data_IF_324625316385
#
_entry.id   IF_324625316385
#
_cell.length_a   1.000
_cell.length_b   1.000
_cell.length_c   1.000
_cell.angle_alpha   90.00
_cell.angle_beta   90.00
_cell.angle_gamma   90.00
#
_symmetry.space_group_name_H-M   'P 1'
#
loop_
_entity.id
_entity.type
_entity.pdbx_description
1 polymer ?
#
# COMPACT_ATOMS: atom_id res chain seq x y z
N UNK A 1 13.74 -18.35 23.53
CA UNK A 1 13.79 -17.78 21.85
C UNK A 1 12.50 -16.71 21.96
N UNK A 2 12.73 -15.74 21.70
CA UNK A 2 11.59 -14.68 21.83
C UNK A 2 11.29 -14.51 20.80
N UNK A 3 9.87 -14.80 20.65
CA UNK A 3 8.77 -14.32 18.81
C UNK A 3 9.21 -12.55 19.19
N UNK A 4 9.49 -12.18 18.42
CA UNK A 4 9.00 -10.50 18.09
C UNK A 4 7.92 -10.49 17.04
N UNK A 5 6.42 -10.16 18.06
CA UNK A 5 5.19 -10.64 17.08
C UNK A 5 5.37 -8.57 17.18
N UNK A 6 5.35 -8.22 15.38
CA UNK A 6 4.96 -7.06 15.84
C UNK A 6 3.78 -7.05 15.46
N UNK A 7 3.05 -6.69 16.33
CA UNK A 7 1.15 -6.45 16.37
C UNK A 7 0.86 -5.36 15.80
N UNK A 8 0.53 -4.79 14.38
CA UNK A 8 0.14 -3.62 13.68
C UNK A 8 -1.22 -3.47 14.36
N UNK A 9 -1.59 -2.28 15.63
CA UNK A 9 -2.21 -1.82 16.43
C UNK A 9 -3.29 -1.39 15.62
N UNK A 10 -4.63 -2.10 15.50
CA UNK A 10 -5.80 -1.65 14.80
C UNK A 10 -6.60 -0.74 15.91
N UNK A 11 -6.79 0.40 15.65
CA UNK A 11 -7.45 1.63 16.15
C UNK A 11 -8.79 0.97 15.83
N UNK A 12 -9.81 0.58 16.47
CA UNK A 12 -10.87 0.74 16.19
C UNK A 12 -11.86 1.85 16.75
N UNK A 13 -12.66 2.82 15.72
CA UNK A 13 -13.85 4.00 15.81
C UNK A 13 -14.68 2.43 15.84
N UNK A 14 -15.69 3.31 17.01
CA UNK A 14 -17.21 2.34 16.70
C UNK A 14 -17.77 3.32 16.43
N UNK A 15 -18.35 3.44 15.06
CA UNK A 15 -19.54 3.66 14.96
C UNK A 15 -20.92 2.68 14.07
N UNK A 16 -22.31 2.65 15.01
CA UNK A 16 -23.19 2.32 14.69
C UNK A 16 -23.19 1.15 13.55
N UNK A 17 -23.43 -0.12 13.64
CA UNK A 17 -23.37 -1.00 12.69
C UNK A 17 -24.89 -0.96 11.46
N UNK A 18 -23.97 -1.11 10.61
CA UNK A 18 -24.78 -1.55 9.32
C UNK A 18 -24.12 -3.23 9.19
N UNK A 19 -24.86 -4.12 9.28
CA UNK A 19 -24.85 -5.19 8.94
C UNK A 19 -24.33 -5.72 7.40
N UNK A 20 -23.21 -5.72 7.77
CA UNK A 20 -22.03 -6.90 6.43
C UNK A 20 -21.51 -8.02 6.75
N UNK A 21 -22.42 -8.90 6.32
CA UNK A 21 -22.28 -10.18 6.81
C UNK A 21 -21.03 -10.99 6.47
N UNK A 22 -20.08 -10.19 6.18
CA UNK A 22 -18.65 -11.13 5.73
C UNK A 22 -18.25 -10.74 6.88
N UNK A 23 -17.84 -11.89 7.81
CA UNK A 23 -16.93 -11.85 9.03
C UNK A 23 -15.66 -10.98 8.71
N UNK A 24 -15.80 -9.94 9.20
CA UNK A 24 -13.96 -9.16 9.84
C UNK A 24 -12.72 -9.90 9.42
N UNK A 25 -12.08 -10.14 9.14
CA UNK A 25 -10.57 -10.51 8.60
C UNK A 25 -9.35 -10.01 8.96
N UNK A 26 -8.74 -10.13 9.49
CA UNK A 26 -7.52 -9.47 9.27
C UNK A 26 -6.25 -10.71 8.57
N UNK A 27 -5.81 -9.59 7.87
CA UNK A 27 -4.86 -10.26 6.91
C UNK A 27 -3.47 -9.82 7.26
N UNK A 28 -2.22 -10.37 7.58
CA UNK A 28 -0.99 -9.78 8.25
C UNK A 28 0.56 -10.91 7.32
N UNK A 29 1.56 -10.00 7.48
CA UNK A 29 2.18 -10.78 7.21
C UNK A 29 3.56 -11.06 8.31
N UNK A 30 3.65 -12.52 8.63
CA UNK A 30 4.35 -13.26 9.71
C UNK A 30 5.93 -13.20 8.76
N UNK A 31 7.29 -12.27 9.57
CA UNK A 31 8.64 -12.29 9.03
C UNK A 31 9.12 -13.83 9.94
N UNK A 32 10.25 -14.07 9.41
CA UNK A 32 11.18 -14.86 10.04
C UNK A 32 12.55 -14.95 9.36
N UNK A 33 13.44 -15.18 9.55
CA UNK A 33 15.02 -14.92 8.90
C UNK A 33 15.29 -15.60 7.56
N UNK A 34 14.27 -16.21 7.17
CA UNK A 34 14.26 -17.32 5.90
C UNK A 34 12.79 -17.00 5.01
N UNK A 35 11.95 -16.79 5.28
CA UNK A 35 10.69 -16.59 4.29
C UNK A 35 9.40 -15.42 5.46
N UNK A 36 8.96 -15.20 4.43
CA UNK A 36 7.60 -14.09 4.48
C UNK A 36 6.46 -14.76 4.46
N UNK A 37 5.69 -14.92 4.66
CA UNK A 37 4.24 -15.46 4.87
C UNK A 37 3.24 -14.70 4.90
N UNK A 38 2.21 -14.71 4.25
CA UNK A 38 0.86 -14.52 4.67
C UNK A 38 0.01 -14.90 5.34
N UNK A 39 -0.68 -14.55 6.32
CA UNK A 39 -1.85 -15.08 7.52
C UNK A 39 -2.74 -14.58 7.14
N UNK A 40 -3.63 -14.98 7.41
CA UNK A 40 -5.61 -14.36 7.63
C UNK A 40 -6.21 -15.25 8.79
N UNK A 41 -6.82 -14.32 9.97
CA UNK A 41 -7.64 -14.24 10.99
C UNK A 41 -8.58 -13.41 10.91
N UNK A 42 -9.81 -13.79 11.61
CA UNK A 42 -10.97 -13.38 12.57
C UNK A 42 -10.40 -11.89 13.05
N UNK A 43 -11.39 -10.76 12.72
CA UNK A 43 -11.11 -9.54 13.57
C UNK A 43 -10.38 -9.97 15.03
N UNK A 44 -11.77 -10.51 16.12
CA UNK A 44 -10.87 -11.12 17.21
C UNK A 44 -9.62 -11.82 17.53
N UNK A 45 -8.97 -12.28 16.26
CA UNK A 45 -7.68 -12.60 16.27
C UNK A 45 -7.94 -14.30 16.35
N UNK A 46 -9.04 -14.91 16.65
CA UNK A 46 -9.32 -16.23 16.25
C UNK A 46 -9.21 -16.77 15.01
N UNK A 47 -8.90 -18.06 14.93
CA UNK A 47 -8.53 -18.53 13.42
C UNK A 47 -7.47 -18.23 12.77
N UNK A 48 -6.44 -17.87 13.41
CA UNK A 48 -5.45 -17.57 12.13
C UNK A 48 -4.70 -18.40 11.82
N UNK A 49 -4.39 -18.43 10.50
CA UNK A 49 -4.19 -19.67 9.74
C UNK A 49 -3.20 -18.68 8.50
N UNK A 50 -2.30 -20.15 8.03
CA UNK A 50 -1.51 -19.18 6.87
C UNK A 50 -2.31 -19.63 5.58
N UNK A 51 -1.87 -17.95 4.82
CA UNK A 51 -2.74 -18.24 3.57
C UNK A 51 -1.56 -18.46 2.65
N UNK A 52 -0.55 -18.71 2.46
CA UNK A 52 0.45 -19.36 1.65
C UNK A 52 1.37 -20.32 2.22
N UNK A 53 1.89 -21.06 1.34
CA UNK A 53 2.75 -22.18 1.37
C UNK A 53 3.98 -21.46 1.40
N UNK A 54 5.20 -22.30 2.87
CA UNK A 54 6.48 -22.09 3.02
C UNK A 54 7.26 -22.24 2.21
N UNK A 55 8.24 -21.64 1.52
CA UNK A 55 9.20 -21.57 0.73
C UNK A 55 9.43 -20.57 -0.14
N UNK A 56 8.16 -19.29 -0.12
CA UNK A 56 8.53 -17.83 -0.88
C UNK A 56 8.90 -16.83 0.04
N UNK A 57 9.10 -15.72 -0.76
CA UNK A 57 8.82 -14.37 0.29
C UNK A 57 7.86 -14.00 -0.40
N UNK A 58 6.24 -13.72 0.70
CA UNK A 58 4.98 -13.31 0.11
C UNK A 58 4.48 -12.03 1.13
N UNK A 59 4.70 -10.98 0.21
CA UNK A 59 4.09 -9.72 0.87
C UNK A 59 3.21 -8.46 0.52
N UNK A 60 3.28 -7.68 0.69
CA UNK A 60 2.11 -6.28 0.25
C UNK A 60 0.73 -6.91 -0.02
N UNK A 61 -0.02 -7.92 1.09
CA UNK A 61 -1.14 -8.05 0.45
C UNK A 61 -2.54 -6.71 0.61
N UNK A 62 -3.12 -6.66 -0.12
CA UNK A 62 -4.37 -6.24 -0.48
C UNK A 62 -5.57 -7.21 -1.18
N UNK A 63 -6.55 -6.57 -0.13
CA UNK A 63 -7.68 -7.07 -0.40
C UNK A 63 -8.27 -6.82 -1.71
N UNK A 64 -9.26 -7.55 -2.43
CA UNK A 64 -10.15 -6.49 -3.53
C UNK A 64 -11.60 -6.31 -2.98
N UNK A 65 -11.95 -5.34 -3.41
CA UNK A 65 -12.98 -4.39 -3.05
C UNK A 65 -14.31 -5.49 -2.57
N UNK A 66 -14.94 -6.55 -3.27
CA UNK A 66 -15.28 -7.76 -2.69
C UNK A 66 -14.79 -8.50 -1.76
N UNK A 67 -13.94 -8.43 -1.30
CA UNK A 67 -13.02 -9.35 -0.43
C UNK A 67 -13.14 -11.15 -1.17
N UNK A 68 -13.11 -10.98 -2.40
CA UNK A 68 -13.38 -12.94 -2.99
C UNK A 68 -11.51 -12.60 -3.31
N UNK A 69 -10.53 -12.12 -3.39
CA UNK A 69 -9.97 -12.12 -3.71
C UNK A 69 -8.21 -11.40 -2.98
N UNK A 70 -7.09 -11.82 -2.72
CA UNK A 70 -6.10 -11.05 -2.14
C UNK A 70 -5.07 -11.16 -2.87
N UNK A 71 -4.82 -9.62 -3.11
CA UNK A 71 -3.53 -9.71 -4.88
C UNK A 71 -1.88 -9.48 -3.41
N UNK A 72 -0.94 -9.69 -3.89
CA UNK A 72 -0.12 -10.11 -2.85
C UNK A 72 1.18 -10.25 -3.75
N UNK A 73 2.21 -9.64 -3.57
CA UNK A 73 3.92 -9.66 -4.31
C UNK A 73 4.47 -11.01 -3.63
N UNK A 74 4.89 -11.66 -4.42
CA UNK A 74 6.01 -13.28 -4.15
C UNK A 74 6.81 -13.16 -5.10
N UNK A 75 8.32 -13.78 -4.49
CA UNK A 75 9.42 -13.93 -5.03
C UNK A 75 9.30 -15.64 -5.48
N UNK A 76 8.38 -16.36 -5.61
CA UNK A 76 8.49 -17.62 -5.77
C UNK A 76 8.98 -18.17 -7.51
N UNK A 77 8.80 -16.91 -8.00
CA UNK A 77 9.38 -17.46 -9.29
C UNK A 77 10.89 -16.66 -9.96
N UNK A 78 11.37 -16.19 -9.27
CA UNK A 78 12.66 -15.85 -9.22
C UNK A 78 13.05 -14.54 -9.27
N UNK A 79 11.77 -13.50 -9.54
CA UNK A 79 11.14 -12.17 -9.19
C UNK A 79 10.50 -11.82 -8.75
N UNK A 80 10.08 -10.51 -8.08
CA UNK A 80 8.73 -9.96 -7.54
C UNK A 80 7.86 -10.07 -8.62
N UNK A 81 6.73 -11.01 -8.14
CA UNK A 81 5.89 -10.67 -9.27
C UNK A 81 4.50 -10.84 -8.26
N UNK A 82 3.38 -10.38 -9.38
CA UNK A 82 2.06 -9.70 -8.53
C UNK A 82 0.92 -11.32 -8.75
N UNK A 83 0.63 -11.73 -7.94
CA UNK A 83 0.31 -12.91 -7.77
C UNK A 83 -1.47 -12.90 -6.68
N UNK A 84 -2.52 -13.30 -6.75
CA UNK A 84 -3.58 -13.02 -6.35
C UNK A 84 -3.98 -14.77 -5.71
N UNK A 85 -4.67 -14.70 -4.94
CA UNK A 85 -5.38 -16.25 -4.09
C UNK A 85 -6.86 -15.64 -3.14
N UNK A 86 -7.72 -16.26 -3.53
CA UNK A 86 -8.73 -16.56 -2.32
C UNK A 86 -8.31 -16.58 -1.12
N UNK A 87 -9.36 -15.75 -0.21
CA UNK A 87 -9.05 -15.93 1.26
C UNK A 87 -9.05 -17.26 1.85
N UNK A 88 -9.61 -18.34 1.15
CA UNK A 88 -9.59 -19.68 1.43
C UNK A 88 -8.12 -20.16 1.13
N UNK A 89 -7.15 -19.51 0.60
CA UNK A 89 -6.31 -20.22 0.45
C UNK A 89 -6.28 -21.17 -1.13
N UNK A 90 -7.23 -21.12 -1.79
CA UNK A 90 -7.68 -21.43 -2.92
C UNK A 90 -7.01 -20.45 -4.14
N UNK A 91 -6.88 -21.17 -5.25
CA UNK A 91 -7.10 -20.36 -6.63
C UNK A 91 -5.58 -19.26 -6.57
N UNK A 92 -4.36 -19.61 -6.10
CA UNK A 92 -3.27 -19.24 -6.51
C UNK A 92 -2.81 -18.85 -8.11
N UNK A 93 -3.11 -17.59 -8.31
CA UNK A 93 -2.52 -17.07 -9.84
C UNK A 93 -1.58 -16.45 -10.10
N UNK A 94 -0.65 -16.39 -10.74
CA UNK A 94 0.54 -15.38 -11.49
C UNK A 94 -0.23 -14.64 -12.50
N UNK A 95 -0.16 -13.03 -11.92
CA UNK A 95 -0.78 -12.07 -12.65
C UNK A 95 0.36 -11.29 -13.16
N UNK A 96 1.45 -11.53 -13.02
CA UNK A 96 2.76 -10.81 -13.95
C UNK A 96 3.78 -11.89 -13.82
N UNK A 97 4.24 -11.48 -14.96
CA UNK A 97 5.72 -12.22 -15.47
C UNK A 97 7.27 -11.89 -15.91
N UNK A 98 7.09 -10.19 -16.01
CA UNK A 98 8.20 -9.58 -16.51
C UNK A 98 9.50 -9.52 -15.48
N UNK A 99 10.76 -9.81 -15.70
CA UNK A 99 11.95 -10.13 -15.34
C UNK A 99 12.13 -8.77 -14.18
N UNK A 100 11.11 -7.60 -14.55
CA UNK A 100 11.30 -6.62 -13.46
C UNK A 100 10.62 -6.71 -12.25
N UNK A 101 10.67 -5.82 -11.68
CA UNK A 101 10.04 -6.16 -10.09
C UNK A 101 8.70 -5.68 -10.02
N UNK A 102 7.56 -6.40 -9.87
CA UNK A 102 6.23 -6.13 -9.77
C UNK A 102 5.56 -6.08 -8.20
N UNK A 103 4.99 -5.25 -7.77
CA UNK A 103 5.01 -4.97 -6.23
C UNK A 103 3.63 -4.33 -5.65
N UNK A 104 3.09 -4.36 -4.57
CA UNK A 104 2.32 -3.24 -4.43
C UNK A 104 0.97 -2.94 -4.96
N UNK A 105 0.29 -4.31 -5.62
CA UNK A 105 -1.12 -4.51 -6.24
C UNK A 105 -2.14 -3.87 -5.22
N UNK A 106 -2.86 -2.96 -6.07
CA UNK A 106 -4.27 -2.58 -5.37
C UNK A 106 -5.28 -2.75 -6.74
N UNK A 107 -6.23 -3.27 -6.49
CA UNK A 107 -7.05 -3.62 -7.34
C UNK A 107 -8.25 -2.21 -7.37
N UNK A 108 -8.72 -1.77 -8.66
CA UNK A 108 -9.87 -1.31 -9.18
C UNK A 108 -11.29 -1.40 -8.34
N UNK A 109 -11.97 -0.43 -7.80
CA UNK A 109 -13.56 -1.17 -7.40
C UNK A 109 -14.28 -1.88 -8.43
N UNK A 110 -14.26 -2.08 -9.19
CA UNK A 110 -15.10 -3.06 -10.60
C UNK A 110 -13.58 -4.43 -10.30
N UNK A 111 -12.65 -4.23 -9.75
CA UNK A 111 -12.02 -5.43 -9.70
C UNK A 111 -11.31 -6.44 -11.32
N UNK A 112 -11.49 -5.25 -12.37
CA UNK A 112 -10.93 -5.40 -13.55
C UNK A 112 -9.80 -5.28 -13.67
N UNK A 113 -8.86 -3.98 -12.88
CA UNK A 113 -7.61 -3.41 -13.08
C UNK A 113 -7.08 -3.40 -11.95
N UNK A 114 -5.77 -4.00 -11.95
CA UNK A 114 -4.83 -3.79 -10.52
C UNK A 114 -3.63 -2.79 -10.67
N UNK A 115 -3.51 -1.47 -9.85
CA UNK A 115 -2.80 -0.57 -10.10
C UNK A 115 -1.46 -1.09 -9.24
N UNK A 116 -0.33 -0.96 -9.81
CA UNK A 116 1.09 -1.55 -9.39
C UNK A 116 2.39 -0.95 -9.12
N UNK A 117 3.54 -1.38 -8.85
CA UNK A 117 4.24 -0.35 -8.47
C UNK A 117 5.77 -1.55 -9.55
N UNK A 118 5.94 -1.10 -10.42
CA UNK A 118 7.14 -1.92 -11.25
C UNK A 118 8.22 -1.19 -11.47
N UNK A 119 9.23 -2.26 -11.92
CA UNK A 119 10.64 -1.37 -12.30
C UNK A 119 11.16 -1.39 -13.69
N UNK A 120 10.02 -1.82 -14.71
CA UNK A 120 10.39 -1.59 -16.16
C UNK A 120 10.98 -0.87 -16.62
N UNK A 121 10.31 0.15 -16.03
CA UNK A 121 11.12 1.63 -16.65
C UNK A 121 11.99 1.69 -16.52
N UNK A 122 13.22 2.00 -16.95
CA UNK A 122 14.34 2.45 -16.43
C UNK A 122 15.12 2.21 -15.30
N UNK A 123 14.28 0.78 -14.86
CA UNK A 123 14.91 0.36 -13.44
C UNK A 123 14.60 1.05 -12.11
N UNK A 124 13.02 2.15 -12.39
CA UNK A 124 12.84 3.34 -11.34
C UNK A 124 11.13 2.85 -11.02
N UNK A 125 10.61 2.89 -9.66
CA UNK A 125 9.64 2.23 -9.75
C UNK A 125 8.29 3.35 -9.92
N UNK A 126 7.54 3.04 -10.27
CA UNK A 126 6.48 3.45 -11.34
C UNK A 126 5.34 2.91 -11.53
N UNK A 127 3.77 3.76 -11.68
CA UNK A 127 2.77 3.12 -11.94
C UNK A 127 2.28 2.39 -12.96
N UNK A 128 2.09 0.90 -12.93
CA UNK A 128 1.12 0.63 -13.91
C UNK A 128 0.09 0.20 -13.70
N UNK A 129 -0.56 -0.09 -14.67
CA UNK A 129 -1.81 -0.75 -14.81
C UNK A 129 -2.09 -2.05 -15.32
N UNK A 130 -2.37 -3.13 -14.94
CA UNK A 130 -2.75 -4.84 -15.53
C UNK A 130 -4.36 -4.35 -15.05
N UNK A 131 -4.57 -4.98 -16.85
CA UNK A 131 -6.11 -5.60 -16.99
C UNK A 131 -5.80 -7.25 -16.42
N UNK A 132 -6.99 -7.66 -15.41
CA UNK A 132 -6.53 -8.49 -14.89
C UNK A 132 -7.06 -9.46 -15.65
N UNK A 133 -8.43 -9.72 -16.80
CA UNK A 133 -8.77 -10.33 -17.73
C UNK A 133 -8.14 -11.26 -18.95
N UNK A 134 -7.35 -9.88 -19.52
CA UNK A 134 -6.09 -9.63 -20.43
C UNK A 134 -4.82 -10.32 -20.16
N UNK A 135 -4.27 -9.64 -18.79
CA UNK A 135 -2.94 -9.50 -18.14
C UNK A 135 -2.03 -8.77 -19.23
N UNK A 136 -2.79 -7.96 -19.92
CA UNK A 136 -1.94 -7.33 -20.51
C UNK A 136 -1.87 -5.70 -19.50
N UNK A 137 -0.43 -5.11 -19.50
CA UNK A 137 -0.14 -4.26 -18.34
C UNK A 137 -0.12 -2.43 -19.51
N UNK A 138 -0.24 -1.58 -19.04
CA UNK A 138 0.25 -0.09 -19.22
C UNK A 138 0.59 0.64 -18.43
N UNK A 139 1.89 1.63 -19.22
CA UNK A 139 2.61 2.57 -17.50
C UNK A 139 1.04 3.73 -17.42
N UNK A 140 1.34 4.02 -16.49
CA UNK A 140 0.34 5.06 -15.76
C UNK A 140 0.99 6.20 -15.51
N UNK A 141 2.79 5.91 -14.77
CA UNK A 141 3.04 7.34 -14.37
C UNK A 141 4.61 7.12 -15.36
N UNK A 142 5.14 8.16 -15.30
CA UNK A 142 6.61 8.39 -15.84
C UNK A 142 7.36 9.38 -15.52
N UNK A 143 8.57 9.66 -15.58
CA UNK A 143 9.99 10.87 -15.07
C UNK A 143 10.82 10.20 -14.05
N UNK A 144 11.88 11.09 -13.41
CA UNK A 144 12.50 10.82 -12.62
C UNK A 144 12.03 10.54 -11.22
N UNK A 145 11.07 10.59 -10.76
CA UNK A 145 10.58 10.38 -9.30
C UNK A 145 10.30 8.40 -9.74
N UNK A 146 10.45 7.94 -7.90
CA UNK A 146 9.50 6.75 -7.74
C UNK A 146 8.14 7.36 -7.21
N UNK A 147 7.28 6.23 -7.88
CA UNK A 147 6.23 6.24 -7.47
C UNK A 147 5.83 4.98 -6.49
N UNK A 148 5.26 4.81 -5.46
CA UNK A 148 4.92 4.14 -4.46
C UNK A 148 3.05 3.57 -3.87
N UNK A 149 3.15 2.39 -3.22
CA UNK A 149 2.15 2.27 -2.64
C UNK A 149 0.65 2.87 -3.02
N UNK A 150 0.37 2.80 -4.65
CA UNK A 150 -0.64 3.10 -5.16
C UNK A 150 -2.33 2.57 -4.42
N UNK A 151 -3.17 3.11 -4.26
CA UNK A 151 -4.62 2.94 -3.81
C UNK A 151 -5.79 3.43 -4.59
N UNK A 152 -6.53 2.81 -5.30
CA UNK A 152 -7.69 2.89 -5.88
C UNK A 152 -8.71 3.96 -5.58
N UNK A 153 -9.29 5.35 -5.79
CA UNK A 153 -10.29 5.38 -4.75
C UNK A 153 -11.46 4.64 -5.21
N UNK A 154 -12.64 4.43 -4.14
CA UNK A 154 -13.64 3.78 -4.12
C UNK A 154 -14.46 4.11 -5.13
N UNK A 155 -15.06 5.35 -5.95
CA UNK A 155 -15.49 5.73 -6.70
C UNK A 155 -14.76 5.58 -7.84
N UNK A 156 -13.45 5.13 -8.07
CA UNK A 156 -12.95 4.43 -9.60
C UNK A 156 -12.11 5.79 -10.05
N UNK A 157 -12.40 6.87 -9.35
CA UNK A 157 -11.97 8.24 -10.64
C UNK A 157 -10.61 8.58 -9.90
N UNK A 158 -9.81 7.63 -8.83
CA UNK A 158 -8.83 8.24 -8.61
C UNK A 158 -7.60 7.32 -8.49
N UNK A 159 -6.41 7.40 -8.65
CA UNK A 159 -5.02 6.80 -8.06
C UNK A 159 -4.55 7.23 -7.09
N UNK A 160 -3.98 7.31 -5.65
CA UNK A 160 -4.05 8.22 -4.56
C UNK A 160 -2.17 7.13 -4.75
N UNK A 161 -1.19 7.95 -4.23
CA UNK A 161 -0.12 7.16 -4.27
C UNK A 161 1.03 8.01 -3.52
N UNK A 162 2.35 7.63 -3.10
CA UNK A 162 3.43 8.38 -2.38
C UNK A 162 4.40 8.75 -4.14
N UNK A 163 5.04 9.67 -4.10
CA UNK A 163 6.14 9.64 -4.71
C UNK A 163 7.08 10.74 -4.55
N UNK A 164 8.40 10.44 -4.70
CA UNK A 164 9.61 11.47 -4.34
C UNK A 164 9.75 12.44 -5.63
N UNK A 165 8.95 12.10 -7.06
CA UNK A 165 8.99 13.69 -8.03
C UNK A 165 9.10 14.88 -7.69
N UNK A 166 8.67 15.46 -6.32
CA UNK A 166 8.43 16.42 -6.54
C UNK A 166 10.13 16.79 -5.25
N UNK A 167 11.14 16.32 -4.87
CA UNK A 167 12.35 16.15 -4.10
C UNK A 167 13.17 16.61 -5.08
N UNK A 168 13.78 17.83 -4.28
CA UNK A 168 15.14 18.38 -4.42
C UNK A 168 16.65 17.12 -4.43
N UNK A 169 15.80 16.00 -3.99
CA UNK A 169 17.04 14.98 -3.45
C UNK A 169 17.10 14.31 -4.96
N UNK A 170 18.39 13.75 -5.67
CA UNK A 170 18.28 12.39 -6.11
C UNK A 170 16.96 11.29 -6.31
N UNK A 171 16.61 11.18 -7.25
CA UNK A 171 15.80 10.25 -7.56
C UNK A 171 16.09 8.69 -6.77
N UNK A 172 15.05 8.51 -6.30
CA UNK A 172 15.25 6.76 -5.55
C UNK A 172 15.60 5.91 -6.81
N UNK A 173 16.98 4.97 -6.48
CA UNK A 173 16.70 3.92 -7.67
C UNK A 173 16.33 2.41 -7.25
N UNK A 174 15.44 1.80 -7.81
CA UNK A 174 14.85 0.52 -7.23
C UNK A 174 13.53 0.77 -6.56
N UNK A 175 12.99 -0.15 -5.84
CA UNK A 175 11.87 -0.43 -5.42
C UNK A 175 11.14 0.00 -4.24
N UNK A 176 12.29 1.00 -3.61
CA UNK A 176 11.93 1.48 -2.17
C UNK A 176 12.03 2.52 -1.96
N UNK A 177 10.62 2.90 -1.32
CA UNK A 177 10.36 4.81 -1.03
C UNK A 177 11.80 5.33 -0.50
N UNK A 178 12.11 6.27 -0.55
CA UNK A 178 13.03 7.16 0.36
C UNK A 178 11.95 7.35 1.51
N UNK A 179 13.09 7.38 2.32
CA UNK A 179 12.26 8.08 4.37
C UNK A 179 12.17 9.51 4.08
N UNK A 180 12.64 9.88 3.13
CA UNK A 180 12.38 12.04 3.11
C UNK A 180 12.10 12.18 1.72
N UNK A 181 11.07 13.48 1.97
CA UNK A 181 10.58 14.07 0.91
C UNK A 181 9.63 13.67 -0.33
N UNK A 182 8.89 12.66 0.61
CA UNK A 182 8.05 11.94 -0.41
C UNK A 182 6.42 12.12 0.06
N UNK A 183 6.03 13.55 -1.28
CA UNK A 183 4.24 13.48 -0.98
C UNK A 183 3.36 12.44 -1.54
N UNK A 184 2.42 13.00 -0.82
CA UNK A 184 0.95 11.92 -1.53
C UNK A 184 0.49 13.05 -3.00
N UNK A 185 -0.10 12.00 -4.31
CA UNK A 185 0.13 12.82 -5.72
C UNK A 185 -1.55 11.78 -5.47
N UNK A 186 -2.39 11.94 -6.50
CA UNK A 186 -3.81 11.66 -7.10
C UNK A 186 -3.25 11.75 -9.18
N UNK A 187 -3.57 10.73 -9.57
CA UNK A 187 -3.64 10.87 -10.62
C UNK A 187 -4.83 9.77 -11.30
N UNK A 188 -5.31 10.45 -12.36
CA UNK A 188 -6.60 9.55 -12.35
C UNK A 188 -6.35 8.29 -13.72
N UNK A 189 -7.23 7.07 -14.14
CA UNK A 189 -6.76 6.14 -14.29
C UNK A 189 -6.32 5.82 -15.67
N UNK A 190 -6.53 7.06 -16.75
CA UNK A 190 -5.85 7.20 -17.58
C UNK A 190 -4.73 8.05 -17.85
N UNK A 191 -4.33 8.10 -16.71
CA UNK A 191 -2.94 8.93 -16.16
C UNK A 191 -3.16 10.52 -16.79
N UNK A 192 -4.10 11.02 -16.81
CA UNK A 192 -4.55 12.66 -16.56
C UNK A 192 -4.70 12.92 -15.57
N UNK A 193 -4.32 14.34 -15.04
CA UNK A 193 -5.00 15.12 -13.99
C UNK A 193 -3.52 14.58 -12.66
N UNK A 194 -2.36 14.30 -12.62
CA UNK A 194 -1.51 14.24 -12.05
C UNK A 194 -1.27 15.69 -11.07
N UNK A 195 -1.67 15.47 -9.68
CA UNK A 195 -1.54 16.75 -8.48
C UNK A 195 -0.76 16.15 -7.53
N UNK A 196 -0.16 16.76 -7.11
CA UNK A 196 -0.10 16.82 -5.65
C UNK A 196 -1.40 17.30 -4.54
N UNK A 197 -1.73 16.77 -3.47
CA UNK A 197 -1.99 16.85 -2.07
C UNK A 197 -1.53 17.44 -1.25
N UNK A 198 -0.66 16.57 -0.64
CA UNK A 198 0.36 16.75 0.59
C UNK A 198 0.99 18.06 0.76
N UNK A 199 1.04 18.55 2.11
CA UNK A 199 2.14 19.61 1.87
C UNK A 199 3.65 19.19 1.97
N UNK A 200 3.87 20.23 0.90
CA UNK A 200 5.51 20.17 0.65
C UNK A 200 6.38 19.98 2.10
N UNK A 201 7.78 19.43 1.81
CA UNK A 201 8.57 19.45 2.91
C UNK A 201 8.35 18.51 4.22
N UNK A 202 7.77 17.74 4.28
CA UNK A 202 7.28 16.30 5.00
C UNK A 202 7.47 15.06 4.09
N UNK A 203 7.16 14.24 4.90
CA UNK A 203 7.52 12.74 4.60
C UNK A 203 5.84 12.19 4.55
N UNK A 204 5.30 11.71 3.78
CA UNK A 204 3.87 11.71 3.54
C UNK A 204 3.44 10.09 3.11
N UNK A 205 3.31 8.74 3.62
CA UNK A 205 3.22 8.06 2.95
C UNK A 205 2.09 6.89 2.97
N UNK A 206 2.03 5.58 2.59
CA UNK A 206 1.22 4.81 2.15
C UNK A 206 -0.59 5.07 1.82
N UNK A 207 -1.02 5.75 1.25
CA UNK A 207 -1.80 6.43 1.11
C UNK A 207 -3.22 5.73 1.29
N UNK A 208 -4.41 5.67 1.90
CA UNK A 208 -5.59 5.06 2.15
C UNK A 208 -6.82 6.03 1.78
N UNK A 209 -8.13 5.53 1.12
CA UNK A 209 -8.89 6.51 0.80
C UNK A 209 -9.78 5.95 2.10
N UNK A 210 -10.46 7.30 2.10
CA UNK A 210 -12.11 7.00 2.66
C UNK A 210 -13.26 6.58 1.55
N UNK A 211 -13.60 5.76 2.36
CA UNK A 211 -15.35 5.26 1.80
C UNK A 211 -15.88 6.36 1.15
N UNK A 212 -16.49 7.01 1.39
CA UNK A 212 -16.73 8.63 0.55
C UNK A 212 -16.33 9.09 -0.72
N UNK A 213 -14.86 8.54 -1.07
CA UNK A 213 -13.60 9.06 -2.28
C UNK A 213 -13.35 10.49 -1.89
N UNK A 214 -13.65 11.13 -1.03
CA UNK A 214 -13.11 12.80 -0.61
C UNK A 214 -11.99 13.19 0.13
N UNK A 215 -11.54 12.16 1.11
CA UNK A 215 -10.44 12.24 1.64
C UNK A 215 -9.12 11.21 1.49
N UNK A 216 -7.67 11.22 1.42
CA UNK A 216 -7.10 10.21 1.71
C UNK A 216 -6.13 10.44 3.61
N UNK A 217 -6.42 8.73 3.68
CA UNK A 217 -5.64 9.03 5.02
C UNK A 217 -4.55 8.49 5.05
N UNK A 218 -2.93 9.01 5.53
CA UNK A 218 -1.90 8.69 4.85
C UNK A 218 -0.87 9.29 6.02
N UNK A 219 0.21 8.49 6.60
CA UNK A 219 0.98 8.56 7.99
C UNK A 219 2.02 9.45 6.70
N UNK A 220 2.43 10.67 7.81
CA UNK A 220 3.57 11.54 7.98
C UNK A 220 4.08 12.08 8.43
N UNK A 221 5.57 12.83 8.43
CA UNK A 221 6.56 12.90 9.97
C UNK A 221 7.21 14.51 8.86
N UNK A 222 7.29 15.33 9.71
CA UNK A 222 8.34 15.98 9.55
C UNK A 222 9.29 16.04 8.54
N UNK A 223 10.18 16.50 7.51
CA UNK A 223 11.33 16.46 6.94
C UNK A 223 12.37 16.27 7.59
N UNK A 224 12.45 17.43 8.92
CA UNK A 224 13.62 17.36 10.18
C UNK A 224 13.43 16.16 11.25
N UNK A 225 12.25 15.10 11.06
CA UNK A 225 12.31 13.92 11.77
C UNK A 225 12.65 12.72 10.74
N UNK A 226 12.19 12.89 9.67
CA UNK A 226 13.20 12.02 9.05
C UNK A 226 14.20 11.54 8.84
N UNK A 227 15.13 12.53 9.39
CA UNK A 227 16.52 12.80 9.11
C UNK A 227 16.63 12.31 10.52
N UNK A 228 16.48 12.37 11.81
CA UNK A 228 16.60 11.39 12.93
C UNK A 228 15.94 10.26 13.12
N UNK A 229 14.89 9.66 12.58
CA UNK A 229 14.80 8.41 12.46
C UNK A 229 15.61 7.68 11.56
N UNK A 230 16.55 7.95 10.65
CA UNK A 230 17.24 7.63 9.49
C UNK A 230 18.26 6.24 10.26
N UNK A 231 18.49 6.36 11.45
CA UNK A 231 19.31 5.80 12.56
C UNK A 231 18.90 4.77 13.59
N UNK A 232 17.84 4.12 13.77
CA UNK A 232 17.11 3.66 14.48
C UNK A 232 16.84 4.61 16.15
N UNK A 233 16.67 5.74 16.29
CA UNK A 233 16.24 6.25 17.08
C UNK A 233 15.14 6.11 17.64
N UNK A 234 14.54 5.49 18.85
CA UNK A 234 13.18 5.06 19.21
C UNK A 234 12.23 6.11 19.30
N UNK A 235 12.78 7.45 18.87
CA UNK A 235 11.59 8.85 19.53
C UNK A 235 11.11 9.26 17.96
N UNK A 236 11.23 8.81 17.16
CA UNK A 236 10.56 8.85 15.73
C UNK A 236 9.18 8.96 15.82
N UNK A 237 8.63 10.23 15.41
CA UNK A 237 6.95 10.56 15.48
C UNK A 237 6.43 10.85 14.45
N UNK A 238 5.14 9.95 13.77
CA UNK A 238 4.66 9.85 12.53
C UNK A 238 3.23 10.47 13.14
N UNK A 239 2.51 11.41 12.52
CA UNK A 239 1.25 11.42 12.33
C UNK A 239 0.23 10.72 11.13
N UNK A 240 -0.86 10.13 11.72
CA UNK A 240 -2.07 10.42 10.76
C UNK A 240 -2.74 11.14 10.42
N UNK A 241 -2.65 11.43 9.05
CA UNK A 241 -3.52 12.57 8.63
C UNK A 241 -4.41 12.61 7.72
N UNK A 242 -5.94 12.80 7.55
CA UNK A 242 -6.62 13.16 6.70
C UNK A 242 -6.42 14.50 5.92
N UNK A 243 -6.17 13.73 4.24
CA UNK A 243 -6.07 15.37 3.47
C UNK A 243 -7.53 14.82 2.66
N UNK A 244 -8.15 16.50 2.61
CA UNK A 244 -9.31 16.66 1.40
C UNK A 244 -8.58 16.67 0.17
N UNK A 245 -8.99 16.05 -0.83
CA UNK A 245 -8.60 15.89 -2.30
C UNK A 245 -9.05 17.11 -2.73
N UNK A 246 -10.04 17.74 -2.77
CA UNK A 246 -10.61 19.29 -3.25
C UNK A 246 -9.41 20.14 -2.89
N UNK A 247 -9.49 20.43 -1.52
CA UNK A 247 -8.77 21.40 -0.77
C UNK A 247 -7.27 21.21 -0.41
N UNK A 248 -6.68 19.82 -0.53
CA UNK A 248 -5.48 19.94 0.04
C UNK A 248 -5.31 20.08 1.47
N UNK A 249 -6.19 20.39 2.43
CA UNK A 249 -6.24 20.64 3.70
C UNK A 249 -6.14 19.43 4.01
N UNK A 250 -4.83 19.67 5.35
CA UNK A 250 -4.96 17.79 6.21
C UNK A 250 -4.95 18.68 7.59
N UNK A 251 -5.74 17.08 7.92
CA UNK A 251 -6.41 17.44 9.97
C UNK A 251 -5.30 15.66 10.51
N UNK A 252 -4.87 16.12 11.57
CA UNK A 252 -4.36 15.25 12.02
C UNK A 252 -5.53 14.06 12.70
N UNK A 253 -5.21 12.90 12.29
CA UNK A 253 -6.54 11.96 12.81
C UNK A 253 -5.96 11.05 13.94
N UNK A 254 -4.85 10.75 14.13
CA UNK A 254 -3.83 10.73 15.47
C UNK A 254 -2.58 11.17 15.18
N UNK A 255 -2.51 11.49 16.51
CA UNK A 255 -1.01 11.90 16.62
C UNK A 255 -0.20 11.15 18.16
N UNK A 256 0.59 12.12 18.65
CA UNK A 256 1.40 11.37 19.79
C UNK A 256 2.50 10.32 19.56
N UNK A 257 3.19 10.14 20.49
CA UNK A 257 4.50 9.35 20.43
C UNK A 257 4.38 8.13 19.83
N UNK A 258 5.60 7.83 19.34
CA UNK A 258 5.72 6.38 18.51
C UNK A 258 5.64 6.45 16.91
N UNK A 259 5.91 5.29 15.77
CA UNK A 259 5.44 5.11 14.58
C UNK A 259 4.71 4.86 13.97
N UNK A 260 3.47 5.71 13.10
CA UNK A 260 2.44 5.07 12.79
C UNK A 260 2.67 4.90 11.16
N UNK A 261 2.39 3.86 10.83
CA UNK A 261 2.77 3.62 9.22
C UNK A 261 1.16 2.45 8.37
N UNK A 262 1.28 2.70 7.55
CA UNK A 262 0.88 1.33 6.86
C UNK A 262 -0.95 1.75 7.24
N UNK A 263 -1.87 3.41 7.36
CA UNK A 263 -2.89 3.10 7.72
C UNK A 263 -3.99 1.92 6.82
N UNK A 264 -4.66 1.42 7.52
CA UNK A 264 -5.90 0.80 6.77
C UNK A 264 -6.86 1.46 6.95
N UNK A 265 -8.15 1.62 6.28
CA UNK A 265 -9.12 2.21 6.06
C UNK A 265 -10.43 1.33 6.24
N UNK A 266 -11.12 0.98 7.22
CA UNK A 266 -12.12 -0.55 6.88
C UNK A 266 -13.16 0.26 6.03
N UNK A 267 -13.68 -0.40 5.32
CA UNK A 267 -14.96 -0.26 3.90
C UNK A 267 -16.24 -0.62 4.57
#
# INVERSE_FOLDING_TARGET
MHRLRLLLSIVALTSTALLCSAADRILFLSLAPTYARLFISNADGSGERPLTQPGSLDYNPSWSPKGDWIVFTSERAGSADLYRIHPDGSGLDRLTDDPAYDDQGSFSPNEKEIVFVTTRAERRANLWVLDVGTRKARSLTSGNGGDFRPAWSPDGKWIAFSSDRGSSLPPAKGRWERLHLVDIYLIRPDGSDLKRISAHGNFCGSPKWTQDSKSVIAYCMSGEETWKYRFGDEDGETELVKIDIATGESKPVVSGPGVKISPTVLA
#
